data_IF_922358777141
#
_entry.id   IF_922358777141
#
_cell.length_a   1.000
_cell.length_b   1.000
_cell.length_c   1.000
_cell.angle_alpha   90.00
_cell.angle_beta   90.00
_cell.angle_gamma   90.00
#
_symmetry.space_group_name_H-M   'P 1'
#
loop_
_entity.id
_entity.type
_entity.pdbx_description
1 polymer ?
#
# COMPACT_ATOMS: atom_id res chain seq x y z
N UNK A 1 -7.97 7.49 -15.25
CA UNK A 1 -7.59 7.94 -14.03
C UNK A 1 -8.13 8.52 -13.10
N UNK A 2 -7.58 8.48 -12.12
CA UNK A 2 -8.67 8.62 -10.71
C UNK A 2 -8.05 9.83 -10.00
N UNK A 3 -8.83 11.13 -11.03
CA UNK A 3 -8.58 12.48 -10.64
C UNK A 3 -9.57 13.17 -9.16
N UNK A 4 -10.44 12.74 -9.62
CA UNK A 4 -11.80 13.44 -8.64
C UNK A 4 -11.94 12.23 -7.53
N UNK A 5 -12.54 11.22 -7.42
CA UNK A 5 -12.43 10.38 -6.31
C UNK A 5 -11.31 9.25 -6.32
N UNK A 6 -11.21 8.96 -5.21
CA UNK A 6 -9.94 7.99 -5.20
C UNK A 6 -9.61 8.07 -3.71
N UNK A 7 -9.35 6.42 -3.26
CA UNK A 7 -8.54 5.48 -2.25
C UNK A 7 -7.05 5.83 -3.10
N UNK A 8 -6.14 6.23 -1.87
CA UNK A 8 -4.85 6.70 -2.20
C UNK A 8 -4.00 5.87 -0.59
N UNK A 9 -3.36 4.87 -1.14
CA UNK A 9 -2.73 3.77 -0.01
C UNK A 9 -1.40 4.09 -0.53
N UNK A 10 -0.46 4.24 1.00
CA UNK A 10 0.99 4.62 1.11
C UNK A 10 1.59 3.36 1.95
N UNK A 11 2.79 3.17 1.66
CA UNK A 11 3.62 2.20 2.68
C UNK A 11 4.36 2.88 3.60
N UNK A 12 3.71 3.08 4.43
CA UNK A 12 4.10 3.48 5.84
C UNK A 12 3.13 4.53 6.26
N UNK A 13 2.90 5.27 7.92
CA UNK A 13 1.86 5.65 8.56
C UNK A 13 1.43 7.32 7.82
N UNK A 14 1.93 7.97 6.87
CA UNK A 14 2.72 9.35 7.09
C UNK A 14 2.04 9.40 5.08
N UNK A 15 1.34 10.60 5.17
CA UNK A 15 0.74 11.39 3.94
C UNK A 15 1.91 11.16 2.87
N UNK A 16 3.29 11.74 3.39
CA UNK A 16 4.78 11.29 2.86
C UNK A 16 5.53 10.32 2.57
N UNK A 17 4.88 9.04 2.94
CA UNK A 17 5.11 7.68 3.07
C UNK A 17 4.94 7.01 1.32
N UNK A 18 6.28 6.43 0.84
CA UNK A 18 5.99 5.60 -0.54
C UNK A 18 4.78 5.43 -1.00
N UNK A 19 4.63 6.10 -2.09
CA UNK A 19 2.86 5.52 -3.03
C UNK A 19 3.29 4.09 -3.36
N UNK A 20 2.19 3.50 -2.88
CA UNK A 20 1.65 2.15 -3.39
C UNK A 20 0.82 2.35 -4.41
N UNK A 21 -0.12 2.55 -4.50
CA UNK A 21 -1.19 3.36 -5.64
C UNK A 21 -2.32 4.20 -5.23
N UNK A 22 -2.87 4.72 -6.52
CA UNK A 22 -4.13 5.51 -6.55
C UNK A 22 -5.47 4.53 -6.97
N UNK A 23 -6.81 4.42 -6.35
CA UNK A 23 -7.48 3.22 -6.47
C UNK A 23 -8.86 4.17 -7.44
N UNK A 24 -9.30 3.41 -8.01
CA UNK A 24 -10.94 4.07 -8.21
C UNK A 24 -11.98 3.24 -9.18
N UNK A 25 -13.00 3.14 -9.37
CA UNK A 25 -13.58 2.51 -10.46
C UNK A 25 -13.66 0.92 -9.72
N UNK A 26 -13.90 -0.03 -10.51
CA UNK A 26 -14.36 -1.50 -9.81
C UNK A 26 -12.97 -2.32 -10.17
N UNK A 27 -11.44 -2.03 -10.71
CA UNK A 27 -10.61 -2.50 -11.33
C UNK A 27 -9.54 -2.52 -9.81
N UNK A 28 -9.66 -3.02 -9.12
CA UNK A 28 -8.85 -2.77 -7.67
C UNK A 28 -8.33 -4.19 -7.51
N UNK A 29 -7.01 -4.24 -7.19
CA UNK A 29 -6.31 -5.77 -7.03
C UNK A 29 -6.87 -5.94 -5.66
N UNK A 30 -7.43 -7.52 -5.35
CA UNK A 30 -8.02 -7.92 -4.03
C UNK A 30 -7.37 -8.34 -2.87
N UNK A 31 -5.76 -7.70 -3.04
CA UNK A 31 -4.69 -7.65 -2.05
C UNK A 31 -3.64 -6.90 -2.27
N UNK A 32 -3.77 -5.85 -1.76
CA UNK A 32 -2.57 -4.57 -1.83
C UNK A 32 -1.60 -5.23 -0.47
N UNK A 33 -0.24 -5.62 -0.25
CA UNK A 33 1.04 -5.98 0.25
C UNK A 33 1.09 -4.68 0.81
N UNK A 34 1.34 -4.40 1.87
CA UNK A 34 2.18 -3.76 2.67
C UNK A 34 3.73 -4.23 2.70
N UNK A 35 4.57 -3.42 3.16
CA UNK A 35 6.09 -3.35 3.72
C UNK A 35 6.79 -2.61 4.69
N UNK A 36 5.56 -2.49 5.20
CA UNK A 36 6.02 -1.77 6.23
C UNK A 36 4.82 -2.47 7.38
N UNK A 37 4.80 -2.01 8.88
CA UNK A 37 3.79 -1.83 9.66
C UNK A 37 2.74 -1.08 10.24
N UNK A 38 3.10 -0.52 9.20
CA UNK A 38 1.78 0.89 8.96
C UNK A 38 2.04 0.73 7.87
N UNK A 39 -0.17 1.61 7.65
CA UNK A 39 -0.44 1.77 5.91
C UNK A 39 -0.92 3.22 6.47
N UNK A 40 -1.11 4.28 5.60
CA UNK A 40 -1.18 5.18 5.56
C UNK A 40 -2.58 5.38 4.09
N UNK A 41 -3.81 5.04 5.02
CA UNK A 41 -5.04 5.37 3.35
C UNK A 41 -5.94 6.48 3.58
N UNK A 42 -5.63 7.39 2.46
CA UNK A 42 -6.72 8.34 2.04
C UNK A 42 -7.62 8.29 1.14
N UNK A 43 -8.85 8.82 1.41
CA UNK A 43 -9.99 8.58 0.66
C UNK A 43 -10.39 10.19 0.68
N UNK A 44 -10.22 10.68 -1.54
CA UNK A 44 -10.88 12.00 -1.65
C UNK A 44 -11.75 11.45 -2.59
N UNK A 45 -12.68 12.75 -2.21
CA UNK A 45 -13.88 12.81 -3.21
C UNK A 45 -14.32 14.39 -3.35
N UNK A 46 -15.21 14.30 -4.40
CA UNK A 46 -15.42 15.63 -4.73
C UNK A 46 -17.59 15.69 -4.69
N UNK A 47 -17.37 16.63 -5.26
CA UNK A 47 -19.43 16.98 -5.33
C UNK A 47 -20.03 16.59 -5.66
N UNK A 48 -19.44 15.80 -7.09
CA UNK A 48 -20.59 15.29 -8.06
C UNK A 48 -20.18 13.66 -7.62
N UNK A 49 -21.37 12.99 -9.09
CA UNK A 49 -20.89 11.63 -8.91
C UNK A 49 -20.64 10.67 -7.71
N UNK A 50 -21.60 10.21 -6.61
CA UNK A 50 -20.83 9.57 -5.59
C UNK A 50 -21.13 8.06 -5.49
N UNK A 51 -20.43 7.05 -5.20
CA UNK A 51 -20.49 5.53 -5.51
C UNK A 51 -20.68 4.84 -3.94
N UNK A 52 -20.29 3.64 -4.03
CA UNK A 52 -20.74 2.84 -3.22
C UNK A 52 -20.25 3.22 -1.56
N UNK A 53 -18.45 3.11 -2.25
CA UNK A 53 -17.48 3.49 -1.64
C UNK A 53 -16.73 2.34 -1.47
N UNK A 54 -15.89 1.91 -0.63
CA UNK A 54 -14.86 1.13 -0.44
C UNK A 54 -14.99 -0.01 0.92
N UNK A 55 -14.90 -1.13 0.98
CA UNK A 55 -14.70 -1.72 1.84
C UNK A 55 -13.44 -2.73 1.96
N UNK A 56 -12.71 -2.53 2.92
CA UNK A 56 -11.34 -3.36 3.19
C UNK A 56 -11.25 -3.85 4.53
N UNK A 57 -10.27 -4.88 4.56
CA UNK A 57 -10.17 -6.01 5.81
C UNK A 57 -8.44 -5.77 5.16
N UNK A 58 -7.97 -5.95 6.95
CA UNK A 58 -6.59 -6.11 7.10
C UNK A 58 -5.83 -7.13 7.99
N UNK A 59 -4.44 -7.74 7.46
CA UNK A 59 -4.14 -9.28 8.20
C UNK A 59 -2.86 -8.38 8.16
N UNK A 60 -2.57 -8.64 9.78
CA UNK A 60 -1.59 -8.17 10.44
C UNK A 60 -0.80 -10.05 10.94
N UNK A 61 -1.58 -10.95 10.11
CA UNK A 61 -0.74 -12.03 11.00
C UNK A 61 0.62 -12.63 10.29
N UNK A 62 0.93 -11.92 9.49
CA UNK A 62 2.25 -12.04 8.46
C UNK A 62 2.91 -11.05 9.37
N UNK A 63 3.38 -11.81 10.13
CA UNK A 63 4.70 -11.35 11.25
C UNK A 63 6.01 -11.34 10.38
N UNK A 64 6.35 -9.92 9.87
CA UNK A 64 7.61 -9.67 9.12
C UNK A 64 7.16 -9.06 8.00
N UNK A 65 8.53 -7.97 7.39
CA UNK A 65 8.55 -7.67 6.28
C UNK A 65 9.19 -8.71 5.26
N UNK A 66 8.85 -7.93 4.05
CA UNK A 66 9.20 -8.54 2.91
C UNK A 66 7.83 -9.35 1.75
N UNK A 67 7.95 -10.06 1.16
CA UNK A 67 6.68 -10.80 0.33
C UNK A 67 7.46 -10.40 -1.26
N UNK A 68 6.01 -11.01 -2.25
CA UNK A 68 6.08 -10.96 -3.50
C UNK A 68 5.98 -9.75 -3.57
N UNK A 69 6.66 -8.80 -4.58
CA UNK A 69 6.50 -7.85 -5.21
C UNK A 69 6.66 -8.01 -7.34
N UNK A 70 5.08 -7.68 -7.75
CA UNK A 70 4.77 -7.87 -8.86
C UNK A 70 4.81 -6.84 -9.70
N UNK A 71 5.15 -5.56 -9.67
CA UNK A 71 4.89 -4.34 -9.55
C UNK A 71 6.19 -4.16 -10.45
N UNK A 72 6.12 -3.51 -11.60
CA UNK A 72 6.69 -2.63 -12.92
C UNK A 72 8.14 -1.54 -11.88
N UNK A 73 6.79 -1.04 -10.85
CA UNK A 73 8.05 0.31 -10.18
C UNK A 73 7.03 -0.05 -9.18
N UNK A 74 8.26 0.46 -8.07
CA UNK A 74 7.86 0.93 -6.59
C UNK A 74 9.01 1.03 -5.76
N UNK A 75 9.20 1.32 -4.43
CA UNK A 75 9.92 1.54 -3.44
C UNK A 75 9.85 0.26 -2.04
N UNK A 76 10.59 0.12 -1.81
CA UNK A 76 10.77 -1.24 -0.71
C UNK A 76 11.19 -0.48 0.31
N UNK A 77 10.92 -0.03 1.74
CA UNK A 77 11.22 0.55 2.92
C UNK A 77 11.56 -0.30 4.23
N UNK A 78 12.38 -0.35 5.01
CA UNK A 78 12.30 -1.04 6.34
C UNK A 78 11.25 -1.04 7.42
N UNK A 79 10.63 -1.96 7.89
CA UNK A 79 9.56 -1.75 8.97
C UNK A 79 9.94 -0.39 9.93
N UNK A 80 9.24 0.27 9.99
CA UNK A 80 9.41 2.05 10.94
C UNK A 80 10.00 3.02 10.57
N UNK A 81 10.38 2.53 9.23
CA UNK A 81 11.23 3.66 7.98
C UNK A 81 10.49 5.06 8.31
N UNK A 82 11.00 6.28 8.53
CA UNK A 82 12.34 6.34 8.36
C UNK A 82 12.71 6.36 10.14
N UNK A 83 12.19 5.75 11.21
CA UNK A 83 13.12 5.11 12.60
C UNK A 83 13.64 4.21 12.38
N UNK A 84 14.02 3.74 13.35
CA UNK A 84 14.63 2.20 13.76
C UNK A 84 13.89 1.29 13.17
N UNK A 85 14.14 -0.11 12.88
CA UNK A 85 13.60 -1.12 12.50
C UNK A 85 13.82 -1.79 13.61
N UNK A 86 13.38 -2.86 13.50
CA UNK A 86 13.22 -3.52 15.29
C UNK A 86 14.20 -4.61 15.08
N UNK A 87 15.17 -5.21 16.06
CA UNK A 87 16.32 -5.98 16.25
C UNK A 87 15.84 -7.59 15.45
N UNK A 88 17.01 -7.92 15.50
CA UNK A 88 16.99 -9.50 14.88
C UNK A 88 15.38 -9.65 13.98
N UNK A 89 15.05 -8.96 13.17
CA UNK A 89 13.96 -8.86 11.96
C UNK A 89 15.31 -9.92 10.51
N UNK A 90 14.07 -10.56 9.90
CA UNK A 90 14.89 -10.85 8.74
C UNK A 90 13.53 -10.59 7.80
N UNK A 91 14.20 -9.50 6.32
CA UNK A 91 13.10 -9.38 5.29
C UNK A 91 13.36 -10.18 4.70
N UNK A 92 13.05 -10.44 3.76
CA UNK A 92 13.30 -11.33 2.19
C UNK A 92 11.94 -10.71 0.93
N UNK A 93 12.59 -10.24 0.41
CA UNK A 93 11.85 -9.53 -1.12
C UNK A 93 11.78 -10.77 -2.41
N UNK A 94 10.64 -11.40 -3.17
CA UNK A 94 11.02 -11.59 -4.29
C UNK A 94 10.18 -10.75 -5.13
N UNK A 95 11.10 -10.48 -5.87
CA UNK A 95 10.62 -9.40 -7.36
C UNK A 95 10.83 -10.19 -8.65
N UNK A 96 9.33 -9.84 -8.91
CA UNK A 96 9.26 -10.50 -10.29
C UNK A 96 8.46 -9.62 -10.93
N UNK A 97 9.12 -9.30 -12.76
CA UNK A 97 7.96 -8.22 -13.29
C UNK A 97 7.99 -9.19 -13.95
N UNK A 98 6.34 -9.20 -14.39
CA UNK A 98 5.79 -9.72 -15.68
C UNK A 98 5.83 -8.90 -16.50
N UNK A 99 6.41 -9.45 -18.36
CA UNK A 99 6.72 -8.63 -19.63
C UNK A 99 5.15 -8.28 -20.02
#
# INVERSE_FOLDING_TARGET
>A
ACEYDFLEIRNGGLNTSPLIGKFCGENIPRTIPSFSNTMFLMFKSDSSFSGRGFYLTWDSTTTGCGGEVTSASGSLTSPNYPQNYPPSLTCSWKIMVNR
#
